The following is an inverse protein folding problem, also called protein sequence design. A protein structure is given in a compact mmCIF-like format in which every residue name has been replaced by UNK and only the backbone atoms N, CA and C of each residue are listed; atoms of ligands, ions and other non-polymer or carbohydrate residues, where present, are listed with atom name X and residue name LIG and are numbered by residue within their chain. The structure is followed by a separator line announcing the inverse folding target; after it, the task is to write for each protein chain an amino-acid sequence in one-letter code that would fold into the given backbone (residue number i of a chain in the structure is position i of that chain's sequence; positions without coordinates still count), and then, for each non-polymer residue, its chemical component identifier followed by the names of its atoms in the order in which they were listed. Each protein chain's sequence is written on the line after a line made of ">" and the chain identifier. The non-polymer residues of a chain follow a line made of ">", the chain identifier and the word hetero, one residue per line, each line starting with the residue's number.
data_IF_405024397017
#
_entry.id   IF_405024397017
#
_cell.length_a   1.000
_cell.length_b   1.000
_cell.length_c   1.000
_cell.angle_alpha   90.00
_cell.angle_beta   90.00
_cell.angle_gamma   90.00
#
_symmetry.space_group_name_H-M   'P 1'
#
loop_
_entity.id
_entity.type
_entity.pdbx_description
1 polymer ?
#
# COMPACT_ATOMS: atom_id res chain seq x y z
N UNK A 1 -0.55 20.74 6.87
CA UNK A 1 0.16 21.15 7.69
C UNK A 1 -0.22 21.86 9.05
N UNK A 2 -0.65 21.16 10.01
CA UNK A 2 -1.24 21.50 11.41
C UNK A 2 0.02 22.51 11.86
N UNK A 3 -0.15 23.62 12.71
CA UNK A 3 0.83 24.41 12.69
C UNK A 3 0.27 24.45 13.82
N UNK A 4 0.51 23.68 15.18
CA UNK A 4 0.77 24.06 17.14
C UNK A 4 1.22 24.70 17.75
N UNK A 5 0.51 26.36 17.56
CA UNK A 5 1.47 27.06 18.88
C UNK A 5 0.47 26.85 20.22
N UNK A 6 1.45 26.38 21.14
CA UNK A 6 1.60 26.06 22.53
C UNK A 6 0.86 27.27 22.88
N UNK A 7 -0.11 27.23 24.18
CA UNK A 7 -0.01 28.34 25.16
C UNK A 7 -1.24 27.90 26.32
N UNK A 8 0.09 27.72 27.53
CA UNK A 8 -0.91 27.57 28.65
C UNK A 8 -1.96 26.66 29.24
N UNK A 9 -1.63 26.14 30.83
CA UNK A 9 -1.27 24.78 31.52
C UNK A 9 -2.88 25.62 32.38
N UNK A 10 -3.44 24.49 32.78
CA UNK A 10 -4.21 24.71 33.74
C UNK A 10 -5.21 22.81 34.15
N UNK A 11 -4.75 22.59 35.26
CA UNK A 11 -4.94 20.85 35.96
C UNK A 11 -5.68 20.20 35.17
N UNK A 12 -5.37 18.46 35.32
CA UNK A 12 -5.93 17.45 34.92
C UNK A 12 -6.86 16.68 36.11
N UNK A 13 -8.10 16.56 35.85
CA UNK A 13 -8.65 15.38 36.45
C UNK A 13 -8.09 13.89 35.58
N UNK A 14 -8.59 12.93 36.42
CA UNK A 14 -7.68 10.95 36.42
C UNK A 14 -8.09 11.32 34.37
N UNK A 15 -7.51 9.95 34.29
CA UNK A 15 -7.82 8.98 33.20
C UNK A 15 -8.96 8.41 32.59
N UNK A 16 -9.03 8.94 31.29
CA UNK A 16 -10.27 8.06 30.62
C UNK A 16 -9.89 9.32 28.94
N UNK A 17 -9.88 8.12 27.71
CA UNK A 17 -9.42 9.36 26.64
C UNK A 17 -8.89 10.21 26.99
N UNK A 18 -7.30 10.55 26.31
CA UNK A 18 -6.32 11.49 26.43
C UNK A 18 -7.08 12.34 25.15
N UNK A 19 -7.72 13.60 25.60
CA UNK A 19 -8.21 14.64 24.98
C UNK A 19 -6.89 15.56 24.02
N UNK A 20 -5.71 14.61 23.69
CA UNK A 20 -4.92 15.60 23.14
C UNK A 20 -5.24 16.19 21.88
N UNK A 21 -6.50 15.96 21.81
CA UNK A 21 -7.04 16.77 20.14
C UNK A 21 -7.93 17.21 20.26
N UNK A 22 -8.77 18.31 20.07
CA UNK A 22 -10.12 18.49 20.03
C UNK A 22 -10.37 19.20 18.61
N UNK A 23 -11.80 18.14 17.76
CA UNK A 23 -12.22 18.06 16.82
C UNK A 23 -13.44 19.00 16.48
N UNK A 24 -13.94 19.53 17.66
CA UNK A 24 -15.37 20.40 17.30
C UNK A 24 -15.03 21.49 16.64
N UNK A 25 -13.86 21.81 15.96
CA UNK A 25 -13.77 23.11 14.95
C UNK A 25 -13.33 22.46 13.33
N UNK A 26 -13.47 21.31 13.09
CA UNK A 26 -12.88 20.74 12.15
C UNK A 26 -13.58 21.54 10.95
N UNK A 27 -13.59 22.12 10.13
CA UNK A 27 -14.51 22.77 8.64
C UNK A 27 -14.42 22.13 7.88
N UNK A 28 -13.24 21.06 7.64
CA UNK A 28 -12.92 20.08 6.40
C UNK A 28 -12.34 18.87 6.88
N UNK A 29 -13.55 17.21 6.59
CA UNK A 29 -12.59 16.44 6.63
C UNK A 29 -12.08 15.66 5.51
N UNK A 30 -11.61 14.95 5.06
CA UNK A 30 -10.76 14.22 4.43
C UNK A 30 -10.86 12.45 4.55
N UNK A 31 -11.81 11.90 3.75
CA UNK A 31 -11.54 10.68 3.66
C UNK A 31 -10.98 9.75 2.61
N UNK A 32 -9.74 9.24 2.97
CA UNK A 32 -9.31 9.01 1.55
C UNK A 32 -9.22 7.34 2.10
N UNK A 33 -8.81 6.54 0.53
CA UNK A 33 -8.93 5.23 0.12
C UNK A 33 -10.39 4.22 1.08
N UNK A 34 -11.50 4.85 1.38
CA UNK A 34 -12.43 4.68 2.29
C UNK A 34 -13.30 3.35 1.38
N UNK A 35 -12.58 2.93 0.64
CA UNK A 35 -13.22 0.99 0.42
C UNK A 35 -11.92 0.10 1.14
N UNK A 36 -10.65 0.61 1.14
CA UNK A 36 -9.87 -0.19 2.20
C UNK A 36 -10.12 0.19 3.52
N UNK A 37 -10.78 1.18 4.33
CA UNK A 37 -11.37 1.34 5.58
C UNK A 37 -12.16 0.38 5.78
N UNK A 38 -12.86 -0.19 5.23
CA UNK A 38 -13.79 -0.74 5.17
C UNK A 38 -13.67 -2.16 4.82
N UNK A 39 -12.76 -2.46 4.02
CA UNK A 39 -11.74 -4.41 3.57
C UNK A 39 -10.92 -4.21 4.76
N UNK A 40 -10.26 -3.51 5.53
CA UNK A 40 -9.55 -3.51 6.95
C UNK A 40 -10.64 -3.73 8.09
N UNK A 41 -11.65 -3.74 8.21
CA UNK A 41 -12.80 -3.49 9.13
C UNK A 41 -12.70 -1.81 10.21
N UNK A 42 -11.76 -1.09 9.60
CA UNK A 42 -11.57 0.36 10.59
C UNK A 42 -12.75 0.98 10.42
N UNK A 43 -14.02 1.09 9.71
CA UNK A 43 -15.30 1.47 9.76
C UNK A 43 -15.69 1.68 11.13
N UNK A 44 -16.37 0.98 12.15
CA UNK A 44 -16.16 1.23 13.75
C UNK A 44 -15.20 2.34 14.21
N UNK A 45 -14.08 2.81 13.72
CA UNK A 45 -12.76 3.46 14.34
C UNK A 45 -13.16 4.71 13.63
N UNK A 46 -13.13 4.97 12.52
CA UNK A 46 -13.85 6.31 11.48
C UNK A 46 -15.16 6.94 12.05
N UNK A 47 -16.06 5.64 12.52
CA UNK A 47 -18.06 6.28 13.09
C UNK A 47 -17.37 7.16 14.50
N UNK A 48 -16.04 6.72 15.40
CA UNK A 48 -15.92 7.32 16.18
C UNK A 48 -15.20 8.60 16.42
N UNK A 49 -14.59 8.55 15.16
CA UNK A 49 -13.24 9.92 14.85
C UNK A 49 -14.30 10.78 14.35
N UNK A 50 -15.71 10.65 13.70
CA UNK A 50 -16.70 11.67 12.91
C UNK A 50 -17.45 11.94 13.57
N UNK A 51 -17.88 11.00 14.67
CA UNK A 51 -19.05 11.37 15.71
C UNK A 51 -18.32 12.86 16.45
N UNK A 52 -17.41 12.76 16.56
CA UNK A 52 -16.52 14.01 17.45
C UNK A 52 -16.29 15.18 16.51
N UNK A 53 -16.24 15.54 14.86
CA UNK A 53 -16.23 16.43 14.38
C UNK A 53 -17.83 17.47 14.36
N UNK A 54 -17.91 18.32 13.75
CA UNK A 54 -19.18 19.29 13.80
C UNK A 54 -19.77 18.28 12.45
N UNK A 55 -21.70 18.69 12.60
CA UNK A 55 -22.26 17.77 11.79
C UNK A 55 -22.21 18.01 10.51
N UNK A 56 -22.56 16.83 9.39
CA UNK A 56 -22.03 17.03 8.05
C UNK A 56 -22.64 17.98 7.36
N UNK A 57 -23.68 18.82 7.87
CA UNK A 57 -24.18 19.59 7.18
C UNK A 57 -23.53 21.25 7.40
N UNK A 58 -22.62 20.97 8.88
CA UNK A 58 -21.70 22.34 9.53
C UNK A 58 -19.84 22.46 8.61
N UNK A 59 -19.64 21.08 7.91
CA UNK A 59 -18.38 20.81 7.28
C UNK A 59 -18.31 20.25 6.22
N UNK A 60 -17.57 20.41 5.01
CA UNK A 60 -17.11 20.06 4.17
C UNK A 60 -16.63 18.42 4.06
N UNK A 61 -17.28 17.63 3.52
CA UNK A 61 -16.35 16.46 3.77
C UNK A 61 -16.06 15.83 2.28
N UNK A 62 -15.23 15.39 1.61
CA UNK A 62 -14.16 14.88 0.80
C UNK A 62 -14.23 13.54 0.98
N UNK A 63 -14.70 12.31 0.06
CA UNK A 63 -14.59 10.92 0.38
C UNK A 63 -13.76 10.47 -0.92
N UNK A 64 -12.56 9.79 -0.67
CA UNK A 64 -12.02 9.37 -2.21
C UNK A 64 -12.12 7.47 -1.80
N UNK A 65 -12.49 7.09 -2.89
CA UNK A 65 -12.46 5.46 -3.00
C UNK A 65 -11.49 5.19 -4.84
N UNK A 66 -11.22 3.68 -4.61
CA UNK A 66 -10.42 3.53 -5.89
C UNK A 66 -11.91 2.54 -6.32
N UNK A 67 -13.12 1.82 -5.73
CA UNK A 67 -14.25 1.38 -6.27
C UNK A 67 -15.49 2.27 -5.45
N UNK A 68 -16.46 2.33 -5.82
CA UNK A 68 -17.66 2.16 -5.72
C UNK A 68 -19.08 1.73 -5.28
N UNK A 69 -18.51 0.44 -4.27
CA UNK A 69 -19.75 -0.16 -3.96
C UNK A 69 -20.60 0.19 -3.27
N UNK A 70 -21.85 -0.26 -3.02
CA UNK A 70 -22.61 -0.05 -2.81
C UNK A 70 -22.59 0.17 -1.22
N UNK A 71 -21.76 -0.82 -0.44
CA UNK A 71 -21.25 -0.05 0.79
C UNK A 71 -20.26 1.63 1.54
N UNK A 72 -19.47 1.44 0.19
CA UNK A 72 -19.46 3.16 -0.24
C UNK A 72 -20.43 3.66 -0.52
N UNK A 73 -20.89 3.69 -1.18
CA UNK A 73 -22.07 4.44 -1.58
C UNK A 73 -22.79 5.24 -0.24
N UNK A 74 -23.17 4.10 0.74
CA UNK A 74 -23.88 4.27 1.52
C UNK A 74 -23.25 4.95 2.23
N UNK A 75 -21.59 5.24 2.88
CA UNK A 75 -20.90 5.61 3.90
C UNK A 75 -20.59 6.88 2.91
N UNK A 76 -20.82 7.41 2.17
CA UNK A 76 -20.46 8.91 1.03
C UNK A 76 -22.08 9.42 1.64
N UNK A 77 -22.74 9.16 1.24
CA UNK A 77 -24.15 9.35 2.13
C UNK A 77 -25.13 9.63 3.50
N UNK A 78 -23.88 8.25 4.36
CA UNK A 78 -24.09 8.75 5.36
C UNK A 78 -23.15 9.93 5.92
N UNK A 79 -22.03 10.08 5.63
CA UNK A 79 -21.22 11.07 6.28
C UNK A 79 -20.90 12.12 5.05
N UNK A 80 -21.25 12.58 3.93
CA UNK A 80 -21.28 14.01 3.38
C UNK A 80 -22.70 14.30 3.02
N UNK A 81 -22.47 15.55 3.18
CA UNK A 81 -23.67 16.76 2.65
C UNK A 81 -24.38 16.64 1.05
N UNK A 82 -25.13 16.46 0.72
CA UNK A 82 -25.43 16.58 -0.88
C UNK A 82 -24.01 16.79 -1.43
N UNK A 83 -23.68 15.99 -1.53
CA UNK A 83 -22.19 15.28 -2.43
C UNK A 83 -22.48 15.51 -3.99
N UNK A 84 -21.44 16.15 -4.73
CA UNK A 84 -21.39 15.94 -5.89
C UNK A 84 -20.28 14.84 -6.55
N UNK A 85 -20.55 14.08 -7.17
CA UNK A 85 -20.00 12.66 -7.60
C UNK A 85 -19.16 12.59 -8.59
N UNK A 86 -17.63 12.72 -8.87
CA UNK A 86 -17.51 12.68 -9.72
C UNK A 86 -16.07 11.42 -9.69
N UNK A 87 -16.69 10.21 -10.94
CA UNK A 87 -15.65 9.19 -11.32
C UNK A 87 -15.26 10.02 -12.40
N UNK A 88 -13.86 8.98 -12.30
CA UNK A 88 -12.50 9.02 -13.36
C UNK A 88 -12.71 7.36 -13.79
N UNK A 89 -13.09 7.61 -14.77
CA UNK A 89 -12.55 5.61 -15.83
C UNK A 89 -10.96 5.17 -15.43
N UNK A 90 -10.48 4.82 -14.48
CA UNK A 90 -9.22 4.01 -14.67
C UNK A 90 -9.04 3.01 -16.15
N UNK A 91 -8.83 3.99 -17.22
CA UNK A 91 -8.58 3.13 -18.64
C UNK A 91 -7.35 1.46 -17.80
N UNK A 92 -7.53 0.41 -18.59
CA UNK A 92 -6.39 -0.52 -17.82
C UNK A 92 -5.42 -0.18 -18.74
N UNK A 93 -5.66 0.66 -19.84
CA UNK A 93 -3.88 0.89 -20.64
C UNK A 93 -2.86 1.49 -19.87
N UNK A 94 -2.99 2.27 -18.53
CA UNK A 94 -2.21 2.40 -17.87
C UNK A 94 -1.31 1.21 -17.01
N UNK A 95 -1.80 -0.34 -17.32
CA UNK A 95 -0.97 -1.34 -16.84
C UNK A 95 -0.33 -1.51 -18.33
N UNK A 96 -0.28 -1.25 -19.43
CA UNK A 96 0.06 -1.76 -20.93
C UNK A 96 1.74 -1.10 -20.61
N UNK A 97 2.06 -0.03 -20.49
CA UNK A 97 3.40 -0.56 -19.92
C UNK A 97 4.62 -0.72 -18.99
N UNK A 98 3.53 -1.91 -18.07
CA UNK A 98 4.18 -3.07 -16.88
C UNK A 98 4.24 -4.07 -17.76
N UNK A 99 5.54 -4.50 -18.22
CA UNK A 99 6.27 -5.96 -18.02
C UNK A 99 5.91 -6.98 -16.97
N UNK A 100 4.63 -7.55 -17.24
CA UNK A 100 4.23 -8.52 -16.02
C UNK A 100 4.94 -9.80 -16.08
N UNK A 101 5.42 -10.38 -14.94
CA UNK A 101 5.80 -11.65 -15.15
C UNK A 101 5.52 -12.57 -14.16
N UNK A 102 5.40 -13.75 -14.00
CA UNK A 102 4.99 -14.31 -13.15
C UNK A 102 6.03 -15.84 -13.05
N UNK A 103 6.48 -16.25 -12.39
CA UNK A 103 7.80 -17.12 -11.92
C UNK A 103 7.17 -18.22 -10.96
N UNK A 104 6.45 -19.00 -11.51
CA UNK A 104 5.99 -20.72 -10.58
C UNK A 104 7.19 -21.32 -9.80
N UNK A 105 7.09 -20.88 -8.65
CA UNK A 105 8.54 -21.53 -8.09
C UNK A 105 7.65 -21.99 -6.68
N UNK A 106 8.40 -23.19 -6.15
CA UNK A 106 8.41 -23.58 -4.83
C UNK A 106 8.00 -22.78 -3.45
N UNK A 107 7.39 -22.72 -2.75
CA UNK A 107 7.13 -21.63 -1.35
C UNK A 107 8.90 -22.07 -0.83
N UNK A 108 9.71 -23.02 -0.94
CA UNK A 108 10.99 -23.28 -0.09
C UNK A 108 12.06 -22.66 -0.77
N UNK A 109 11.89 -22.48 -2.55
CA UNK A 109 12.12 -21.85 -2.89
C UNK A 109 12.53 -20.20 -3.38
N UNK A 110 11.48 -19.89 -3.21
CA UNK A 110 10.97 -18.47 -3.14
C UNK A 110 12.49 -17.58 -2.54
N UNK A 111 13.31 -17.87 -1.43
CA UNK A 111 13.73 -16.87 -0.52
C UNK A 111 15.07 -16.77 -1.22
N UNK A 112 15.59 -17.94 -2.18
CA UNK A 112 16.59 -18.15 -2.71
C UNK A 112 16.50 -17.40 -4.17
N UNK A 113 15.11 -17.50 -4.94
CA UNK A 113 14.92 -17.21 -6.28
C UNK A 113 15.08 -15.41 -6.13
N UNK A 114 14.38 -14.75 -4.90
CA UNK A 114 14.29 -13.44 -4.71
C UNK A 114 16.22 -12.60 -4.62
N UNK A 115 16.84 -13.61 -3.97
CA UNK A 115 18.50 -13.06 -3.89
C UNK A 115 18.86 -12.98 -5.09
N UNK A 116 19.02 -14.24 -5.28
CA UNK A 116 19.77 -14.34 -6.82
C UNK A 116 19.28 -12.96 -7.76
N UNK A 117 17.61 -13.23 -8.00
CA UNK A 117 17.16 -12.33 -9.06
C UNK A 117 17.88 -10.78 -8.39
N UNK A 118 17.75 -10.35 -7.31
CA UNK A 118 18.09 -8.81 -6.89
C UNK A 118 19.53 -8.73 -6.72
N UNK A 119 20.12 -9.88 -7.04
CA UNK A 119 22.19 -9.67 -7.66
C UNK A 119 22.25 -9.77 -8.96
N UNK A 120 21.60 -10.21 -9.63
CA UNK A 120 22.12 -10.61 -10.77
C UNK A 120 21.41 -9.43 -11.94
N UNK A 121 20.04 -8.78 -11.40
CA UNK A 121 19.95 -7.87 -12.57
C UNK A 121 20.37 -6.89 -12.07
N UNK A 122 20.60 -5.57 -12.69
CA UNK A 122 21.14 -3.77 -12.68
C UNK A 122 19.45 -3.47 -11.89
N UNK A 123 18.82 -4.03 -10.96
CA UNK A 123 17.79 -3.13 -9.91
C UNK A 123 18.61 -1.76 -9.45
N UNK A 124 17.90 -0.91 -9.68
CA UNK A 124 17.62 0.33 -9.34
C UNK A 124 16.95 0.30 -7.50
N UNK A 125 15.58 0.83 -7.87
CA UNK A 125 14.77 0.89 -6.92
C UNK A 125 13.56 -0.42 -6.76
N UNK A 126 13.51 -1.32 -5.80
CA UNK A 126 12.66 -2.28 -5.73
C UNK A 126 11.85 -2.10 -4.44
N UNK A 127 10.77 -2.38 -5.07
CA UNK A 127 9.55 -2.68 -3.78
C UNK A 127 9.49 -4.11 -4.06
N UNK A 128 9.33 -5.25 -2.77
CA UNK A 128 8.89 -6.21 -2.57
C UNK A 128 7.89 -6.10 -1.79
N UNK A 129 6.81 -6.89 -2.15
CA UNK A 129 5.31 -6.82 -1.06
C UNK A 129 5.67 -8.58 -0.70
N UNK A 130 5.12 -8.84 0.60
CA UNK A 130 4.62 -9.84 0.95
C UNK A 130 3.40 -9.41 1.75
N UNK A 131 2.51 -10.22 2.31
CA UNK A 131 0.96 -10.00 2.72
C UNK A 131 0.92 -9.95 4.32
N UNK A 132 1.80 -10.36 5.06
CA UNK A 132 2.19 -10.87 6.32
C UNK A 132 3.10 -10.05 6.81
N UNK A 133 3.36 -9.10 8.10
CA UNK A 133 4.33 -8.43 8.80
C UNK A 133 5.49 -9.17 8.94
N UNK A 134 5.01 -10.80 9.62
CA UNK A 134 6.34 -11.50 9.86
C UNK A 134 7.35 -11.90 8.96
N UNK A 135 6.30 -12.17 7.76
CA UNK A 135 7.26 -12.64 6.58
C UNK A 135 8.25 -10.93 5.93
N UNK A 136 7.26 -10.01 6.03
CA UNK A 136 8.31 -8.76 5.34
C UNK A 136 9.47 -8.49 6.36
N UNK A 137 9.59 -8.71 8.03
CA UNK A 137 10.49 -8.83 8.12
C UNK A 137 11.42 -9.77 8.31
N UNK A 138 11.07 -11.29 8.10
CA UNK A 138 12.29 -12.16 7.80
C UNK A 138 12.63 -11.76 6.55
N UNK A 139 11.61 -11.25 5.40
CA UNK A 139 12.73 -10.68 4.39
C UNK A 139 14.01 -9.92 4.15
N UNK A 140 13.75 -8.51 4.55
CA UNK A 140 14.16 -8.01 5.27
C UNK A 140 15.69 -8.12 5.88
N UNK A 141 15.33 -9.22 6.73
CA UNK A 141 16.76 -9.70 8.00
C UNK A 141 17.39 -10.55 6.35
N UNK A 142 16.77 -11.39 5.72
CA UNK A 142 17.23 -12.36 5.00
C UNK A 142 18.27 -11.23 3.86
N UNK A 143 17.67 -10.09 3.19
CA UNK A 143 17.89 -9.75 2.18
C UNK A 143 19.40 -8.73 2.57
N UNK A 144 19.70 -8.24 4.19
CA UNK A 144 20.49 -7.39 4.82
C UNK A 144 21.40 -8.90 4.83
N UNK A 145 21.32 -9.98 5.32
CA UNK A 145 22.52 -10.99 5.47
C UNK A 145 22.72 -11.49 4.15
N UNK A 146 22.36 -10.97 3.01
CA UNK A 146 22.78 -11.53 1.91
C UNK A 146 23.48 -10.43 0.99
N UNK A 147 23.46 -8.93 1.88
CA UNK A 147 24.04 -7.84 1.70
C UNK A 147 23.80 -7.24 0.31
N UNK A 148 22.48 -7.32 0.56
CA UNK A 148 21.28 -5.84 -0.29
C UNK A 148 21.41 -4.94 0.54
N UNK A 149 21.10 -3.83 0.10
CA UNK A 149 20.67 -2.95 0.99
C UNK A 149 19.40 -2.51 0.81
N UNK A 150 18.36 -3.04 1.96
CA UNK A 150 17.33 -3.44 1.95
C UNK A 150 16.85 -2.55 3.73
N UNK A 151 15.49 -2.35 3.47
CA UNK A 151 14.71 -1.60 4.63
C UNK A 151 13.37 -2.15 4.38
N UNK A 152 12.84 -2.07 5.54
CA UNK A 152 11.57 -2.52 5.98
C UNK A 152 10.68 -1.70 6.21
N UNK A 153 9.59 -1.45 5.59
CA UNK A 153 8.29 -0.63 5.69
C UNK A 153 6.91 -0.92 6.25
N UNK A 154 6.92 -0.93 7.65
CA UNK A 154 5.55 -1.87 8.57
C UNK A 154 4.75 -0.73 9.43
N UNK A 155 3.80 -1.09 9.87
CA UNK A 155 2.78 -0.53 10.97
C UNK A 155 3.42 -0.11 12.14
N UNK A 156 4.53 -1.07 12.34
CA UNK A 156 5.75 -0.63 13.44
C UNK A 156 6.28 0.12 13.43
N UNK A 157 7.00 0.74 12.52
CA UNK A 157 7.91 1.44 12.29
C UNK A 157 7.35 2.72 12.89
N UNK A 158 7.79 4.06 13.78
CA UNK A 158 8.05 5.42 13.84
C UNK A 158 7.62 6.35 12.68
N UNK A 159 6.76 7.38 12.75
CA UNK A 159 6.61 7.97 11.19
C UNK A 159 7.70 8.58 10.92
N UNK A 160 8.39 9.21 11.70
CA UNK A 160 9.80 9.83 11.62
C UNK A 160 10.89 8.93 11.02
N UNK A 161 10.85 8.06 11.55
CA UNK A 161 11.73 6.80 10.70
C UNK A 161 11.12 6.57 9.40
N UNK A 162 10.01 6.58 9.43
CA UNK A 162 9.06 5.48 8.63
C UNK A 162 9.77 6.72 7.07
N UNK A 163 9.69 8.21 7.22
CA UNK A 163 9.82 9.21 6.30
C UNK A 163 11.17 8.79 5.82
N UNK A 164 12.27 9.31 6.81
CA UNK A 164 13.39 8.69 6.62
C UNK A 164 14.00 7.69 5.75
N UNK A 165 13.27 6.90 6.52
CA UNK A 165 13.54 5.49 5.07
C UNK A 165 12.95 5.83 3.79
N UNK A 166 11.89 5.93 3.90
CA UNK A 166 11.11 6.85 1.94
C UNK A 166 12.16 7.83 1.53
N UNK A 167 12.99 8.81 2.20
CA UNK A 167 13.99 9.99 1.41
C UNK A 167 14.92 8.68 1.24
N UNK A 168 15.75 8.28 2.18
CA UNK A 168 16.91 7.20 1.57
C UNK A 168 16.26 6.00 0.19
N UNK A 169 15.44 5.63 0.25
CA UNK A 169 14.79 5.32 -0.61
C UNK A 169 14.73 5.87 -2.09
N UNK A 170 14.09 7.08 -2.03
CA UNK A 170 13.83 7.88 -3.29
C UNK A 170 15.48 8.18 -3.87
N UNK A 171 16.21 8.73 -2.77
CA UNK A 171 17.68 9.06 -3.14
C UNK A 171 18.48 8.17 -3.75
N UNK A 172 17.88 6.69 -3.42
CA UNK A 172 18.69 5.22 -4.32
C UNK A 172 20.33 5.09 -2.86
N UNK A 173 19.91 5.69 -2.00
CA UNK A 173 20.70 5.02 -0.83
C UNK A 173 20.51 3.32 -0.39
N UNK A 174 19.03 3.43 -0.23
CA UNK A 174 18.25 1.86 -0.06
C UNK A 174 17.83 1.61 -1.54
N UNK A 175 18.07 0.79 -1.83
CA UNK A 175 17.96 -0.16 -3.07
C UNK A 175 16.66 -0.81 -3.22
N UNK A 176 16.82 -1.58 -2.02
CA UNK A 176 15.16 -2.24 -1.44
C UNK A 176 14.15 -1.92 -0.58
N UNK A 177 12.80 -1.76 -1.05
CA UNK A 177 11.74 -1.10 -0.01
C UNK A 177 11.17 -2.62 0.08
N UNK A 178 10.86 -3.36 1.61
CA UNK A 178 10.28 -4.43 1.72
C UNK A 178 9.16 -4.06 2.73
N UNK A 179 8.01 -4.49 1.98
CA UNK A 179 6.59 -3.46 2.62
C UNK A 179 5.06 -4.58 2.98
N UNK A 180 4.10 -4.43 3.90
CA UNK A 180 3.07 -5.04 3.45
C UNK A 180 1.84 -3.96 2.97
N UNK A 181 1.01 -4.03 2.00
CA UNK A 181 -0.18 -3.20 1.40
C UNK A 181 -0.46 -2.43 2.39
N UNK A 182 -0.77 -2.75 3.60
CA UNK A 182 -1.29 -1.56 4.69
C UNK A 182 0.13 -0.14 4.89
N UNK A 183 1.27 -1.03 4.69
CA UNK A 183 2.47 0.16 5.11
C UNK A 183 2.87 0.82 3.92
N UNK A 184 2.90 0.39 2.52
CA UNK A 184 2.38 1.06 1.18
C UNK A 184 2.06 1.94 0.89
N UNK A 185 0.80 1.91 1.70
CA UNK A 185 -0.33 2.89 1.70
C UNK A 185 -0.43 4.05 2.09
N UNK A 186 -0.64 5.20 1.74
CA UNK A 186 -0.71 6.67 1.84
C UNK A 186 0.90 7.23 1.56
N UNK A 187 1.74 6.19 1.20
CA UNK A 187 2.68 6.52 0.80
C UNK A 187 2.74 6.76 -0.66
N UNK A 188 3.40 8.08 -1.12
CA UNK A 188 3.40 8.26 -2.71
C UNK A 188 4.86 7.73 -2.88
N UNK A 189 5.07 6.62 -3.22
CA UNK A 189 6.05 5.93 -3.68
C UNK A 189 6.08 5.65 -5.12
N UNK A 190 5.97 6.17 -6.31
CA UNK A 190 6.02 6.46 -7.26
C UNK A 190 7.78 6.03 -8.02
N UNK A 191 7.74 6.01 -9.25
CA UNK A 191 9.00 5.76 -10.15
C UNK A 191 9.74 4.62 -9.38
N UNK A 192 9.29 3.89 -9.15
CA UNK A 192 10.48 2.44 -8.79
C UNK A 192 10.89 1.56 -10.10
N UNK A 193 11.91 1.34 -10.30
CA UNK A 193 11.89 0.09 -11.64
C UNK A 193 11.55 -1.40 -11.40
N UNK A 194 11.05 -1.58 -10.36
CA UNK A 194 10.54 -2.85 -9.97
C UNK A 194 9.96 -3.35 -8.72
N UNK A 195 9.03 -3.80 -9.22
CA UNK A 195 7.74 -4.52 -8.07
C UNK A 195 8.04 -5.75 -7.96
N UNK A 196 8.14 -6.39 -6.85
CA UNK A 196 8.15 -7.81 -6.97
C UNK A 196 7.22 -8.01 -5.98
N UNK A 197 5.90 -9.50 -6.24
CA UNK A 197 5.14 -9.20 -5.52
C UNK A 197 6.13 -10.78 -4.79
N UNK A 198 6.64 -10.77 -3.53
CA UNK A 198 6.99 -12.41 -3.25
C UNK A 198 5.66 -13.37 -2.84
N UNK A 199 4.42 -12.84 -2.07
CA UNK A 199 3.31 -13.08 -2.02
C UNK A 199 2.40 -12.57 -3.01
N UNK A 200 1.55 -13.13 -3.83
CA UNK A 200 0.18 -12.64 -4.45
C UNK A 200 -0.26 -11.62 -3.16
N UNK A 201 -0.87 -11.21 -3.47
CA UNK A 201 -2.16 -10.19 -2.75
C UNK A 201 -3.59 -10.99 -2.96
N UNK A 202 -4.27 -11.03 -1.85
CA UNK A 202 -5.82 -12.12 -1.85
C UNK A 202 -6.79 -11.27 -2.37
N UNK A 203 -6.35 -9.66 -2.43
CA UNK A 203 -7.41 -8.87 -3.25
C UNK A 203 -6.46 -8.63 -4.49
N UNK A 204 -7.31 -8.83 -5.75
CA UNK A 204 -7.02 -8.48 -6.87
C UNK A 204 -7.05 -6.95 -7.31
N UNK A 205 -7.37 -5.76 -6.17
CA UNK A 205 -7.00 -4.53 -6.31
C UNK A 205 -5.93 -4.16 -5.72
N UNK A 206 -5.68 -4.93 -4.82
CA UNK A 206 -3.78 -4.64 -4.10
C UNK A 206 -3.07 -5.14 -5.24
N UNK A 207 -3.32 -6.13 -6.29
CA UNK A 207 -2.27 -6.32 -6.75
C UNK A 207 -2.05 -4.95 -8.22
N UNK A 208 -2.86 -4.73 -8.68
CA UNK A 208 -2.85 -3.32 -9.28
C UNK A 208 -2.29 -2.24 -8.75
N UNK A 209 -2.52 -2.14 -7.35
CA UNK A 209 -1.91 -0.63 -6.61
C UNK A 209 -0.30 -1.39 -6.40
N UNK A 210 -0.28 -2.59 -6.42
CA UNK A 210 1.28 -3.09 -6.12
C UNK A 210 2.15 -2.53 -7.60
N UNK A 211 1.60 -3.09 -8.75
CA UNK A 211 2.17 -2.76 -10.26
C UNK A 211 2.22 -1.38 -10.89
N UNK A 212 0.92 -1.11 -9.78
CA UNK A 212 1.09 0.61 -10.62
C UNK A 212 2.16 1.28 -9.46
N UNK A 213 3.25 1.22 -8.67
CA UNK A 213 3.67 1.85 -8.30
C UNK A 213 5.39 1.90 -8.90
N UNK A 214 5.31 1.59 -10.43
CA UNK A 214 5.99 0.83 -11.36
C UNK A 214 5.21 1.88 -12.77
N UNK A 215 6.20 1.96 -13.82
CA UNK A 215 5.49 2.43 -14.70
C UNK A 215 4.43 3.85 -15.62
N UNK A 216 4.78 4.62 -14.55
CA UNK A 216 4.40 5.96 -14.23
C UNK A 216 4.68 6.61 -15.25
N UNK A 217 3.66 7.66 -15.78
CA UNK A 217 4.46 8.69 -16.85
C UNK A 217 5.25 8.32 -17.98
N UNK A 218 4.88 7.64 -18.61
CA UNK A 218 5.43 6.78 -20.09
C UNK A 218 6.69 6.33 -19.71
N UNK A 219 7.14 5.85 -18.56
CA UNK A 219 8.13 4.78 -18.30
C UNK A 219 7.97 3.47 -18.76
N UNK A 220 9.00 2.86 -18.90
CA UNK A 220 8.70 1.25 -18.77
C UNK A 220 8.63 0.61 -17.61
N UNK A 221 8.12 -0.04 -16.83
CA UNK A 221 7.89 -0.85 -15.59
C UNK A 221 8.23 -2.17 -15.62
N UNK A 222 8.66 -2.88 -14.60
CA UNK A 222 8.62 -4.30 -14.22
C UNK A 222 7.96 -5.06 -13.25
N UNK A 223 7.35 -5.53 -12.96
CA UNK A 223 6.25 -6.54 -12.35
C UNK A 223 6.99 -8.03 -11.98
N UNK A 224 7.10 -8.76 -11.39
CA UNK A 224 7.89 -9.76 -11.03
C UNK A 224 7.04 -10.29 -9.94
N UNK A 225 6.45 -11.57 -10.23
CA UNK A 225 5.14 -11.90 -9.36
C UNK A 225 5.82 -13.63 -9.04
N UNK A 226 6.10 -14.31 -7.71
CA UNK A 226 6.48 -15.02 -7.15
C UNK A 226 4.79 -15.78 -7.18
N UNK A 227 4.39 -16.95 -7.66
CA UNK A 227 3.46 -17.98 -7.28
C UNK A 227 4.11 -19.50 -7.21
N UNK A 228 3.88 -19.70 -5.46
CA UNK A 228 3.63 -21.08 -4.71
C UNK A 228 2.84 -21.77 -4.76
N UNK A 229 2.36 -22.92 -4.07
CA UNK A 229 1.53 -23.70 -3.54
C UNK A 229 0.75 -22.58 -3.15
N UNK A 230 1.07 -21.80 -1.94
CA UNK A 230 0.21 -20.86 -0.82
C UNK A 230 -0.59 -19.91 -2.20
N UNK A 231 -0.04 -19.99 -3.15
CA UNK A 231 -0.39 -17.88 -3.95
C UNK A 231 -1.40 -18.49 -5.41
N UNK A 232 -1.64 -19.69 -5.72
CA UNK A 232 -2.18 -20.42 -6.77
C UNK A 232 -3.52 -20.26 -6.60
N UNK A 233 -4.05 -20.16 -5.86
CA UNK A 233 -5.34 -19.38 -5.41
C UNK A 233 -6.24 -17.90 -6.09
N UNK A 234 -4.94 -16.97 -5.37
CA UNK A 234 -5.01 -15.89 -5.97
C UNK A 234 -4.83 -15.68 -7.60
N UNK A 235 -4.70 -16.20 -8.55
CA UNK A 235 -4.02 -15.96 -9.38
C UNK A 235 -4.71 -15.94 -10.19
N UNK A 236 -6.02 -17.00 -10.59
CA UNK A 236 -7.67 -16.56 -11.14
C UNK A 236 -8.32 -15.25 -10.39
N UNK A 237 -8.51 -15.00 -9.77
CA UNK A 237 -8.74 -13.44 -9.40
C UNK A 237 -8.69 -12.75 -10.25
N UNK A 238 -7.32 -12.33 -9.78
CA UNK A 238 -6.00 -11.19 -9.91
C UNK A 238 -6.31 -11.35 -11.85
N UNK A 239 -6.67 -12.29 -12.26
CA UNK A 239 -6.27 -12.74 -13.71
C UNK A 239 -7.70 -12.29 -14.07
N UNK A 240 -9.06 -12.42 -14.52
CA UNK A 240 -10.30 -11.91 -13.44
C UNK A 240 -10.28 -10.78 -14.12
N UNK A 241 -9.85 -9.93 -12.69
CA UNK A 241 -9.61 -8.51 -12.27
C UNK A 241 -8.91 -7.64 -13.27
N UNK A 242 -8.09 -8.21 -13.68
CA UNK A 242 -7.17 -7.22 -14.57
C UNK A 242 -7.50 -7.33 -16.09
N UNK A 243 -8.37 -8.50 -16.51
CA UNK A 243 -8.94 -8.97 -17.57
C UNK A 243 -7.86 -9.15 -18.79
N UNK A 244 -7.22 -10.08 -18.10
CA UNK A 244 -6.21 -10.49 -18.95
C UNK A 244 -5.49 -11.94 -18.28
N UNK A 245 -4.81 -12.74 -19.11
CA UNK A 245 -3.79 -13.65 -18.79
C UNK A 245 -2.26 -13.51 -17.74
N UNK A 246 -1.75 -13.66 -16.86
CA UNK A 246 -0.39 -13.13 -16.78
C UNK A 246 0.14 -15.15 -17.42
N UNK A 247 2.00 -14.22 -17.81
CA UNK A 247 2.52 -14.97 -18.80
C UNK A 247 3.27 -15.70 -17.16
N UNK A 248 2.64 -17.26 -17.30
CA UNK A 248 3.69 -18.17 -16.18
C UNK A 248 4.43 -18.64 -16.40
N UNK A 249 6.09 -18.66 -16.13
CA UNK A 249 7.07 -19.31 -16.65
C UNK A 249 8.23 -19.51 -15.22
N UNK A 250 9.08 -20.66 -15.61
CA UNK A 250 9.48 -20.61 -14.69
C UNK A 250 11.18 -19.76 -14.52
N UNK A 251 10.91 -19.93 -13.03
CA UNK A 251 12.70 -18.82 -12.82
C UNK A 251 13.57 -19.85 -14.02
N UNK A 252 14.73 -18.64 -14.23
CA UNK A 252 15.92 -19.03 -15.05
C UNK A 252 16.27 -20.33 -14.12
N UNK A 253 17.18 -21.03 -14.65
CA UNK A 253 18.15 -22.18 -13.94
C UNK A 253 19.19 -21.50 -12.52
N UNK A 254 19.77 -20.59 -13.46
CA UNK A 254 20.83 -20.20 -12.62
C UNK A 254 20.03 -18.81 -11.70
N UNK A 255 19.14 -19.25 -11.02
CA UNK A 255 18.11 -18.03 -10.23
C UNK A 255 17.80 -18.79 -8.87
N UNK A 256 17.50 -20.45 -9.55
CA UNK A 256 17.30 -21.50 -8.60
C UNK A 256 18.03 -22.28 -7.61
#
# INVERSE_FOLDING_TARGET
>A
MVRLQRHQRRRCPPDHEKRDVDLTQVEVLVLDEADRMLSMGFIPDVKRIIRHTPKKEERQTFLFSATFSQDILNLASQWTHEPAHVEIEVTVENAANIDQRVYMVSDDDKQRLLVNLLRQESFDRVMVFGNRRDLVRKLDELLRKAGINAAMLSGDVPQNQRIKTLESFREGEIQVLVATDVAGRGIHIEDVSHVINYTLPEDPEDYVHRIGRTGRAGANGVSISFVGEEDAFSLPEIERYINGKLPCVHPPEGLL
#
